data_IF_046776944823
#
_entry.id   IF_046776944823
#
_cell.length_a   1.000
_cell.length_b   1.000
_cell.length_c   1.000
_cell.angle_alpha   90.00
_cell.angle_beta   90.00
_cell.angle_gamma   90.00
#
_symmetry.space_group_name_H-M   'P 1'
#
loop_
_entity.id
_entity.type
_entity.pdbx_description
1 polymer ?
#
# COMPACT_ATOMS: atom_id res chain seq x y z
N UNK A 1 -61.89 -48.37 -15.79
CA UNK A 1 -61.38 -46.79 -15.24
C UNK A 1 -60.16 -47.63 -14.48
N UNK A 2 -58.81 -46.99 -15.76
CA UNK A 2 -57.80 -46.60 -14.77
C UNK A 2 -57.45 -46.02 -13.81
N UNK A 3 -56.82 -46.19 -12.33
CA UNK A 3 -56.14 -45.14 -11.45
C UNK A 3 -55.32 -44.45 -12.00
N UNK A 4 -55.40 -43.36 -12.23
CA UNK A 4 -54.19 -42.52 -12.44
C UNK A 4 -53.65 -42.12 -11.15
N UNK A 5 -52.24 -42.72 -10.75
CA UNK A 5 -51.66 -42.34 -9.70
C UNK A 5 -51.25 -40.53 -9.64
N UNK A 6 -52.00 -40.07 -9.02
CA UNK A 6 -51.52 -38.47 -7.99
C UNK A 6 -50.11 -38.81 -7.80
N UNK A 7 -49.06 -37.40 -8.31
CA UNK A 7 -47.52 -37.36 -7.93
C UNK A 7 -47.83 -35.84 -7.34
N UNK A 8 -47.25 -35.49 -5.83
CA UNK A 8 -47.40 -34.41 -5.77
C UNK A 8 -46.15 -33.61 -5.71
N UNK A 9 -46.98 -32.35 -7.01
CA UNK A 9 -45.01 -31.63 -7.28
C UNK A 9 -45.23 -30.91 -6.07
N UNK A 10 -44.10 -30.94 -5.14
CA UNK A 10 -43.86 -29.35 -4.56
C UNK A 10 -42.58 -28.95 -5.20
N UNK A 11 -42.75 -27.82 -5.26
CA UNK A 11 -41.49 -27.04 -5.81
C UNK A 11 -40.71 -26.77 -4.46
N UNK A 12 -39.39 -27.03 -4.39
CA UNK A 12 -38.84 -27.21 -3.18
C UNK A 12 -38.05 -25.60 -3.44
N UNK A 13 -37.43 -24.47 -2.67
CA UNK A 13 -37.48 -23.62 -2.30
C UNK A 13 -36.10 -23.66 -2.46
N UNK A 14 -35.57 -25.12 -1.96
CA UNK A 14 -33.83 -25.35 -2.74
C UNK A 14 -33.59 -25.48 -3.93
N UNK A 15 -34.53 -25.42 -5.17
CA UNK A 15 -34.18 -25.45 -6.73
C UNK A 15 -34.27 -23.98 -7.14
N UNK A 16 -34.62 -22.98 -6.11
CA UNK A 16 -34.38 -21.89 -6.50
C UNK A 16 -32.81 -21.06 -6.34
N UNK A 17 -32.21 -21.71 -6.36
CA UNK A 17 -30.88 -21.59 -5.74
C UNK A 17 -30.07 -20.30 -5.60
N UNK A 18 -30.88 -19.44 -4.82
CA UNK A 18 -31.04 -18.17 -4.70
C UNK A 18 -29.52 -17.60 -3.99
N UNK A 19 -28.54 -18.86 -3.28
CA UNK A 19 -27.55 -18.55 -2.71
C UNK A 19 -26.33 -18.51 -4.13
N UNK A 20 -26.15 -18.72 -4.87
CA UNK A 20 -25.64 -18.80 -6.06
C UNK A 20 -25.93 -17.75 -7.04
N UNK A 21 -27.50 -16.62 -7.08
CA UNK A 21 -27.62 -16.27 -7.62
C UNK A 21 -26.67 -15.10 -6.82
N UNK A 22 -27.09 -14.92 -5.62
CA UNK A 22 -26.53 -14.00 -4.39
C UNK A 22 -25.04 -13.88 -4.66
N UNK A 23 -24.56 -15.11 -4.84
CA UNK A 23 -22.56 -15.14 -4.99
C UNK A 23 -22.14 -14.58 -6.14
N UNK A 24 -23.31 -14.99 -7.37
CA UNK A 24 -22.70 -13.80 -8.27
C UNK A 24 -23.36 -12.35 -8.82
N UNK A 25 -24.23 -12.23 -8.33
CA UNK A 25 -24.04 -10.46 -7.79
C UNK A 25 -23.42 -10.30 -7.42
N UNK A 26 -22.86 -10.63 -6.36
CA UNK A 26 -21.53 -10.22 -5.57
C UNK A 26 -20.62 -10.06 -6.44
N UNK A 27 -20.03 -11.19 -6.95
CA UNK A 27 -19.13 -10.97 -7.82
C UNK A 27 -18.89 -10.54 -9.15
N UNK A 28 -20.01 -9.92 -9.72
CA UNK A 28 -20.13 -8.85 -10.57
C UNK A 28 -20.15 -7.39 -10.17
N UNK A 29 -20.62 -7.12 -9.04
CA UNK A 29 -20.74 -5.72 -8.49
C UNK A 29 -19.12 -6.00 -8.14
N UNK A 30 -18.28 -6.41 -7.42
CA UNK A 30 -17.02 -6.46 -7.29
C UNK A 30 -16.18 -6.09 -8.67
N UNK A 31 -16.52 -6.85 -9.39
CA UNK A 31 -15.42 -6.65 -10.92
C UNK A 31 -15.79 -5.55 -11.33
N UNK A 32 -17.20 -4.92 -11.03
CA UNK A 32 -17.43 -3.40 -11.86
C UNK A 32 -16.50 -2.53 -10.98
N UNK A 33 -16.35 -3.02 -9.43
CA UNK A 33 -15.61 -1.76 -8.48
C UNK A 33 -14.09 -2.13 -8.47
N UNK A 34 -13.59 -3.42 -9.07
CA UNK A 34 -12.37 -3.92 -8.88
C UNK A 34 -11.75 -4.12 -7.77
N UNK A 35 -12.51 -4.13 -7.22
CA UNK A 35 -12.32 -4.81 -5.79
C UNK A 35 -12.37 -6.46 -5.32
N UNK A 36 -10.90 -7.08 -5.09
CA UNK A 36 -10.57 -8.27 -4.60
C UNK A 36 -12.00 -8.73 -3.52
N UNK A 37 -12.25 -10.26 -3.50
CA UNK A 37 -12.64 -11.00 -2.51
C UNK A 37 -12.10 -10.89 -0.93
N UNK A 38 -10.77 -11.46 -1.11
CA UNK A 38 -9.23 -10.63 -0.21
C UNK A 38 -9.90 -9.02 0.52
N UNK A 39 -10.10 -8.43 -0.12
CA UNK A 39 -10.24 -6.70 0.47
C UNK A 39 -11.60 -6.82 1.27
N UNK A 40 -12.43 -7.42 0.69
CA UNK A 40 -13.66 -7.38 1.30
C UNK A 40 -13.71 -8.41 2.70
N UNK A 41 -12.40 -9.33 2.92
CA UNK A 41 -12.58 -10.25 4.40
C UNK A 41 -12.90 -11.72 3.99
N UNK A 42 -13.20 -11.94 2.30
CA UNK A 42 -13.64 -13.22 2.26
C UNK A 42 -12.52 -14.26 2.53
N UNK A 43 -12.11 -15.16 2.85
CA UNK A 43 -11.07 -15.78 3.51
C UNK A 43 -10.57 -17.19 3.21
N UNK A 44 -11.68 -17.23 2.33
CA UNK A 44 -11.99 -18.74 1.55
C UNK A 44 -10.80 -19.71 0.40
N UNK A 45 -9.55 -18.46 0.42
CA UNK A 45 -8.67 -19.57 0.06
C UNK A 45 -7.71 -18.09 -0.07
N UNK A 46 -6.98 -17.57 1.48
CA UNK A 46 -6.38 -16.68 0.90
C UNK A 46 -4.83 -16.86 2.22
N UNK A 47 -3.93 -17.23 1.57
CA UNK A 47 -2.79 -17.23 2.41
C UNK A 47 -2.28 -15.28 2.73
N UNK A 48 -0.97 -15.35 3.30
CA UNK A 48 -0.43 -14.09 4.01
C UNK A 48 0.14 -13.52 2.40
N UNK A 49 1.04 -14.23 2.15
CA UNK A 49 1.70 -14.27 0.59
C UNK A 49 0.55 -12.98 -0.64
N UNK A 50 -0.68 -14.09 -0.70
CA UNK A 50 -1.40 -14.04 -1.66
C UNK A 50 -2.34 -12.75 -1.18
N UNK A 51 -2.49 -12.59 0.08
CA UNK A 51 -3.41 -10.65 0.34
C UNK A 51 -2.41 -10.06 0.66
N UNK A 52 -1.19 -9.87 0.78
CA UNK A 52 -0.13 -9.06 0.56
C UNK A 52 0.05 -8.53 -0.91
N UNK A 53 -0.02 -9.52 -1.78
CA UNK A 53 -0.40 -9.47 -3.25
C UNK A 53 -1.31 -8.67 -3.74
N UNK A 54 -2.00 -9.11 -3.23
CA UNK A 54 -3.66 -8.63 -3.36
C UNK A 54 -3.64 -7.28 -3.26
N UNK A 55 -3.40 -6.58 -1.79
CA UNK A 55 -3.27 -5.34 -1.32
C UNK A 55 -2.22 -4.48 -1.87
N UNK A 56 -0.91 -4.70 -2.86
CA UNK A 56 -0.03 -4.10 -3.40
C UNK A 56 -1.01 -3.96 -5.09
N UNK A 57 -1.53 -4.75 -5.90
CA UNK A 57 -2.11 -4.79 -6.86
C UNK A 57 -3.39 -3.78 -6.94
N UNK A 58 -4.13 -3.90 -5.60
CA UNK A 58 -5.56 -2.86 -5.79
C UNK A 58 -4.66 -1.06 -4.99
N UNK A 59 -3.84 -1.44 -4.72
CA UNK A 59 -3.19 0.23 -4.25
C UNK A 59 -2.50 0.95 -5.30
N UNK A 60 -1.55 0.11 -6.25
CA UNK A 60 -1.48 0.49 -7.36
C UNK A 60 -2.45 0.89 -8.77
N UNK A 61 -3.18 -0.03 -8.55
CA UNK A 61 -4.23 0.17 -9.47
C UNK A 61 -5.72 0.96 -9.27
N UNK A 62 -6.14 0.82 -8.28
CA UNK A 62 -7.05 1.99 -7.64
C UNK A 62 -6.90 2.82 -6.64
N UNK A 63 -5.91 3.25 -6.05
CA UNK A 63 -5.68 3.90 -4.88
C UNK A 63 -5.04 4.71 -5.39
N UNK A 64 -3.79 4.67 -5.69
CA UNK A 64 -2.84 5.52 -6.48
C UNK A 64 -3.77 6.46 -7.40
N UNK A 65 -4.48 6.13 -8.02
CA UNK A 65 -4.87 6.72 -9.31
C UNK A 65 -5.98 7.89 -9.05
N UNK A 66 -6.67 7.39 -7.60
CA UNK A 66 -7.56 7.83 -7.07
C UNK A 66 -7.10 9.41 -6.62
N UNK A 67 -5.90 9.00 -5.74
CA UNK A 67 -5.20 9.61 -4.81
C UNK A 67 -4.58 11.30 -5.85
N UNK A 68 -3.75 10.62 -7.42
CA UNK A 68 -3.08 11.50 -8.02
C UNK A 68 -4.40 12.19 -8.88
N UNK A 69 -5.49 11.64 -8.68
CA UNK A 69 -6.76 12.83 -9.55
C UNK A 69 -7.02 13.76 -8.27
N UNK A 70 -7.11 13.46 -6.91
CA UNK A 70 -7.22 14.47 -6.26
C UNK A 70 -6.35 14.95 -5.80
N UNK A 71 -5.33 14.73 -6.01
CA UNK A 71 -3.89 15.92 -5.55
C UNK A 71 -3.82 16.63 -6.86
N UNK A 72 -3.98 16.39 -7.96
CA UNK A 72 -4.05 17.47 -9.18
C UNK A 72 -5.27 18.50 -8.48
N UNK A 73 -6.66 17.73 -8.22
CA UNK A 73 -7.14 18.92 -7.82
C UNK A 73 -7.46 20.14 -7.22
N UNK A 74 -6.52 19.02 -5.99
CA UNK A 74 -6.33 20.11 -4.94
C UNK A 74 -5.38 21.37 -5.42
N UNK A 75 -3.72 20.80 -5.95
CA UNK A 75 -2.69 21.40 -6.72
C UNK A 75 -3.48 22.54 -7.83
N UNK A 76 -4.64 22.41 -8.52
CA UNK A 76 -5.13 23.16 -9.43
C UNK A 76 -6.20 23.91 -9.53
N UNK A 77 -7.26 23.65 -8.67
CA UNK A 77 -7.97 23.86 -7.96
C UNK A 77 -8.58 24.75 -6.81
N UNK A 78 -7.85 24.12 -6.16
CA UNK A 78 -7.83 24.68 -4.57
C UNK A 78 -6.89 25.50 -4.06
N UNK A 79 -5.45 25.28 -4.07
CA UNK A 79 -3.80 25.62 -4.05
C UNK A 79 -4.22 27.61 -4.29
N UNK A 80 -4.37 27.36 -5.38
CA UNK A 80 -4.70 28.97 -6.45
C UNK A 80 -5.82 30.03 -6.00
N UNK A 81 -6.61 29.21 -4.69
CA UNK A 81 -7.63 30.48 -4.49
C UNK A 81 -7.04 30.53 -3.14
N UNK A 82 -6.02 30.18 -2.60
CA UNK A 82 -5.41 31.25 -1.55
C UNK A 82 -4.52 32.47 -1.80
N UNK A 83 -4.01 32.48 -3.30
CA UNK A 83 -3.32 33.73 -3.82
C UNK A 83 -2.19 33.42 -2.79
N UNK A 84 -1.29 34.24 -2.58
CA UNK A 84 0.25 34.00 -2.38
C UNK A 84 0.44 33.46 -1.10
N UNK A 85 -0.34 32.81 -0.79
CA UNK A 85 -0.11 31.88 0.56
C UNK A 85 -0.21 30.53 -0.02
N UNK A 86 -0.30 30.27 -1.16
CA UNK A 86 -0.20 28.80 -1.93
C UNK A 86 1.16 28.59 -2.22
N UNK A 87 2.16 29.81 -2.69
CA UNK A 87 2.90 30.15 -3.46
C UNK A 87 4.09 29.32 -2.89
N UNK A 88 4.55 28.07 -3.29
CA UNK A 88 5.67 27.40 -3.40
C UNK A 88 5.57 26.03 -2.17
N UNK A 89 4.19 25.75 -2.20
CA UNK A 89 3.53 24.39 -1.66
C UNK A 89 3.01 23.71 -2.78
N UNK A 90 3.07 22.46 -2.60
CA UNK A 90 2.32 21.65 -3.20
C UNK A 90 1.53 20.17 -2.29
N UNK A 91 0.52 19.87 -2.31
CA UNK A 91 -0.19 18.74 -1.26
C UNK A 91 0.34 17.70 -2.79
N UNK A 92 0.87 16.82 -1.76
CA UNK A 92 1.39 15.56 -2.05
C UNK A 92 0.89 14.35 -1.22
N UNK A 93 0.61 13.32 -1.31
CA UNK A 93 0.31 12.09 -0.71
C UNK A 93 1.52 11.17 0.12
N UNK A 94 1.25 10.40 1.06
CA UNK A 94 2.45 9.33 1.29
C UNK A 94 2.04 7.90 0.54
N UNK A 95 2.54 7.24 -0.36
CA UNK A 95 2.30 6.63 -1.29
C UNK A 95 1.53 5.15 0.00
N UNK A 96 0.87 4.46 -0.70
CA UNK A 96 -0.29 4.19 0.42
C UNK A 96 0.11 2.32 -0.29
N UNK A 97 0.81 2.04 -1.40
CA UNK A 97 1.04 0.71 -1.84
C UNK A 97 1.85 0.16 -0.64
N UNK A 98 2.02 -1.10 -0.12
CA UNK A 98 2.19 -1.45 1.12
C UNK A 98 4.14 -2.10 0.18
N UNK A 99 4.95 -1.20 0.65
CA UNK A 99 6.27 -1.48 0.24
C UNK A 99 6.33 -3.04 0.40
N UNK A 100 6.77 -3.29 -0.25
CA UNK A 100 7.95 -5.29 -0.35
C UNK A 100 9.28 -4.40 0.45
N UNK A 101 9.07 -4.28 1.76
CA UNK A 101 9.78 -4.02 2.32
C UNK A 101 10.94 -5.00 2.61
N UNK A 102 11.57 -6.06 2.17
CA UNK A 102 12.28 -6.85 1.59
C UNK A 102 12.72 -6.16 0.38
N UNK A 103 12.62 -5.85 -0.70
CA UNK A 103 12.78 -4.73 -1.89
C UNK A 103 13.84 -3.90 -1.77
N UNK A 104 12.73 -2.38 -0.95
CA UNK A 104 12.91 -0.77 -0.32
C UNK A 104 14.46 -1.65 0.49
N UNK A 105 14.52 -2.80 1.27
CA UNK A 105 15.97 -2.83 1.99
C UNK A 105 16.87 -3.34 0.98
N UNK A 106 16.54 -4.10 -0.05
CA UNK A 106 17.38 -4.95 -0.94
C UNK A 106 18.24 -3.69 -1.69
N UNK A 107 17.34 -2.57 -1.71
CA UNK A 107 17.93 -1.62 -2.50
C UNK A 107 18.74 -0.88 -2.04
N UNK A 108 17.93 -0.10 -0.94
CA UNK A 108 18.70 0.50 0.39
C UNK A 108 20.26 -0.42 0.48
N UNK A 109 20.27 -1.26 0.63
CA UNK A 109 21.64 -1.97 0.63
C UNK A 109 22.25 -2.22 -0.33
N UNK A 110 21.91 -2.41 -1.86
CA UNK A 110 22.54 -1.73 -3.21
C UNK A 110 23.45 -0.79 -2.78
N UNK A 111 22.08 0.50 -2.93
CA UNK A 111 22.28 1.62 -2.82
C UNK A 111 23.86 2.48 -1.60
N UNK A 112 23.79 1.76 -0.85
CA UNK A 112 24.41 1.93 0.17
C UNK A 112 25.98 1.33 -0.42
N UNK A 113 26.00 -0.15 -0.74
CA UNK A 113 26.81 -0.89 -1.47
C UNK A 113 27.92 0.03 -2.76
N UNK A 114 26.62 0.72 -3.99
CA UNK A 114 27.31 0.90 -4.95
C UNK A 114 28.12 2.42 -4.33
N UNK A 115 27.49 3.26 -3.27
CA UNK A 115 27.93 4.38 -2.77
C UNK A 115 29.26 4.25 -2.19
N UNK A 116 29.60 3.07 -1.60
CA UNK A 116 31.22 2.58 -1.00
C UNK A 116 31.59 2.42 -2.14
N UNK A 117 31.32 1.55 -2.93
CA UNK A 117 32.71 1.41 -4.41
C UNK A 117 33.28 2.55 -4.98
N UNK A 118 32.17 3.53 -5.03
CA UNK A 118 32.51 4.57 -6.27
C UNK A 118 33.25 5.67 -5.22
N UNK A 119 33.00 5.99 -3.49
CA UNK A 119 33.94 6.30 -2.82
C UNK A 119 35.20 6.26 -2.75
N UNK A 120 35.41 4.49 -2.74
CA UNK A 120 36.68 3.47 -2.85
C UNK A 120 37.02 3.85 -4.12
N UNK A 121 36.65 4.31 -5.17
CA UNK A 121 37.40 4.50 -6.60
C UNK A 121 38.20 5.83 -6.66
N UNK A 122 37.53 7.03 -5.88
CA UNK A 122 37.66 7.67 -5.74
C UNK A 122 36.86 9.25 -6.11
N UNK A 123 35.31 9.17 -6.24
CA UNK A 123 34.50 10.25 -6.44
C UNK A 123 34.39 10.83 -5.58
N UNK A 124 33.88 12.07 -5.93
CA UNK A 124 33.80 12.90 -4.62
C UNK A 124 32.30 12.32 -3.66
N UNK A 125 32.79 11.99 -2.27
CA UNK A 125 31.39 11.50 -1.55
C UNK A 125 30.50 12.03 -1.41
N UNK A 126 30.04 14.05 -2.08
CA UNK A 126 28.86 14.27 -1.67
C UNK A 126 27.92 13.92 -2.52
N UNK A 127 28.67 14.21 -4.19
CA UNK A 127 27.99 14.27 -5.14
C UNK A 127 27.57 12.40 -5.07
N UNK A 128 28.34 11.77 -4.75
CA UNK A 128 27.80 10.25 -4.73
C UNK A 128 26.60 9.70 -3.86
N UNK A 129 26.87 10.72 -2.70
CA UNK A 129 25.77 10.58 -1.49
C UNK A 129 24.46 11.28 -2.45
N UNK A 130 24.24 12.04 -2.70
CA UNK A 130 23.36 12.93 -3.79
C UNK A 130 22.68 12.04 -4.76
N UNK A 131 23.45 11.52 -5.27
CA UNK A 131 23.42 10.62 -6.67
C UNK A 131 22.41 9.33 -6.09
N UNK A 132 22.67 8.90 -5.15
CA UNK A 132 21.49 7.66 -4.35
C UNK A 132 20.54 8.27 -3.58
N UNK A 133 20.57 9.47 -3.31
CA UNK A 133 19.79 9.72 -2.38
C UNK A 133 19.86 9.59 -1.13
N UNK A 134 21.45 9.35 -0.34
CA UNK A 134 21.63 9.33 0.98
C UNK A 134 21.88 10.25 1.28
N UNK A 135 21.75 11.05 2.83
CA UNK A 135 21.27 12.18 3.67
C UNK A 135 23.15 12.16 4.02
N UNK A 136 23.86 13.18 4.16
CA UNK A 136 25.25 13.33 4.39
C UNK A 136 25.06 12.62 5.89
N UNK A 137 25.93 11.94 6.13
CA UNK A 137 26.37 11.93 7.65
C UNK A 137 27.90 12.42 7.70
N UNK A 138 27.64 13.47 8.61
CA UNK A 138 28.45 13.41 10.10
C UNK A 138 29.24 13.06 10.51
N UNK A 139 30.12 12.37 10.94
CA UNK A 139 30.74 11.60 11.42
C UNK A 139 31.47 12.41 13.09
N UNK A 140 30.67 11.84 14.01
CA UNK A 140 31.23 12.32 15.51
C UNK A 140 31.84 11.84 16.24
N UNK A 141 32.60 11.02 15.88
CA UNK A 141 33.29 10.00 16.47
C UNK A 141 33.26 8.83 16.71
N UNK A 142 33.83 7.67 17.28
CA UNK A 142 33.08 6.51 18.56
C UNK A 142 32.58 6.84 19.17
N UNK A 143 31.14 6.74 19.68
CA UNK A 143 30.32 6.63 20.45
C UNK A 143 31.04 6.51 21.80
N UNK A 144 31.08 7.42 23.19
CA UNK A 144 31.33 7.36 24.00
C UNK A 144 30.73 6.41 24.91
N UNK A 145 31.66 5.64 25.58
CA UNK A 145 31.03 4.11 25.80
C UNK A 145 30.28 4.26 27.34
N UNK A 146 30.82 5.46 27.83
CA UNK A 146 29.95 6.33 29.21
C UNK A 146 28.21 6.10 28.68
N UNK A 147 27.77 6.61 27.93
CA UNK A 147 26.52 7.11 27.63
C UNK A 147 25.18 5.86 27.49
N UNK A 148 25.84 4.44 27.46
CA UNK A 148 25.24 3.52 27.45
C UNK A 148 23.95 3.16 28.59
N UNK A 149 23.47 4.07 28.84
CA UNK A 149 22.25 3.62 29.80
C UNK A 149 21.11 4.57 29.85
N UNK A 150 19.97 4.10 29.50
CA UNK A 150 18.59 4.49 28.71
C UNK A 150 18.43 5.92 29.50
N UNK A 151 17.84 6.93 28.68
CA UNK A 151 17.16 8.15 29.25
C UNK A 151 16.03 7.63 29.17
N UNK A 152 15.69 6.96 29.95
CA UNK A 152 13.70 6.95 30.10
C UNK A 152 13.44 7.91 31.33
N UNK A 153 13.18 8.88 30.69
CA UNK A 153 12.37 10.36 31.66
C UNK A 153 11.23 9.88 32.29
N UNK A 154 11.43 9.55 33.47
CA UNK A 154 10.62 9.66 34.58
C UNK A 154 10.89 10.82 35.52
N UNK A 155 10.11 11.83 35.64
CA UNK A 155 9.67 12.59 36.98
C UNK A 155 11.10 13.60 36.60
N UNK A 156 10.59 15.29 37.11
CA UNK A 156 9.68 15.65 38.26
C UNK A 156 9.58 17.18 37.94
N UNK A 157 8.59 17.92 37.61
CA UNK A 157 7.94 19.06 38.32
C UNK A 157 6.75 19.45 37.36
#
# INVERSE_FOLDING_TARGET
MEMGKFSERKISQRDMEFVNLRNFSREAMMEAWRISKAMLGHVDDVNRANNEAQRAIFAERITVPRLERWKKLLNHKLLPKFGGLGEGYEFDYDDPTPGNAGEDRADSTANVGNAVSLITTGFDPDETLAAFGLPPLTWKGPPDPATGVGSSGEGEA
#
